data_IF_238690444184
#
_entry.id   IF_238690444184
#
_cell.length_a   1.000
_cell.length_b   1.000
_cell.length_c   1.000
_cell.angle_alpha   90.00
_cell.angle_beta   90.00
_cell.angle_gamma   90.00
#
_symmetry.space_group_name_H-M   'P 1'
#
loop_
_entity.id
_entity.type
_entity.pdbx_description
1 polymer ?
#
# COMPACT_ATOMS: atom_id res chain seq x y z
N UNK A 1 -8.49 -0.61 14.50
CA UNK A 1 -7.51 -0.29 12.98
C UNK A 1 -7.71 0.96 12.19
N UNK A 2 -6.97 1.78 11.99
CA UNK A 2 -7.03 3.11 11.32
C UNK A 2 -8.52 3.09 10.40
N UNK A 3 -8.60 4.15 10.30
CA UNK A 3 -10.71 4.32 9.50
C UNK A 3 -10.35 4.20 7.92
N UNK A 4 -10.80 3.85 7.20
CA UNK A 4 -11.29 3.73 5.96
C UNK A 4 -10.74 5.42 5.47
N UNK A 5 -10.08 5.58 4.13
CA UNK A 5 -9.86 6.82 3.55
C UNK A 5 -11.21 7.03 2.73
N UNK A 6 -11.40 8.19 2.23
CA UNK A 6 -12.39 8.48 1.13
C UNK A 6 -12.60 7.74 -0.18
N UNK A 7 -11.66 7.31 -0.99
CA UNK A 7 -11.30 6.24 -2.08
C UNK A 7 -11.76 5.29 -1.43
N UNK A 8 -10.89 4.42 -0.28
CA UNK A 8 -11.58 3.52 0.21
C UNK A 8 -12.60 3.13 0.18
N UNK A 9 -13.56 4.00 0.83
CA UNK A 9 -15.06 4.37 0.69
C UNK A 9 -15.85 3.98 -0.47
N UNK A 10 -14.55 4.67 -1.08
CA UNK A 10 -15.53 4.83 -2.85
C UNK A 10 -15.11 3.41 -3.60
N UNK A 11 -14.10 2.71 -3.39
CA UNK A 11 -13.81 1.36 -3.81
C UNK A 11 -14.96 0.02 -2.98
N UNK A 12 -15.28 0.20 -1.65
CA UNK A 12 -16.26 -0.38 -1.11
C UNK A 12 -17.95 -0.29 -1.37
N UNK A 13 -17.77 1.05 -1.97
CA UNK A 13 -19.08 1.29 -2.71
C UNK A 13 -19.15 0.25 -4.39
N UNK A 14 -18.50 0.67 -4.56
CA UNK A 14 -18.04 0.15 -5.74
C UNK A 14 -18.56 -1.39 -6.14
N UNK A 15 -17.84 -2.20 -5.04
CA UNK A 15 -17.71 -4.01 -4.90
C UNK A 15 -18.78 -4.36 -4.71
N UNK A 16 -19.70 -3.47 -3.63
CA UNK A 16 -21.07 -3.75 -3.66
C UNK A 16 -22.04 -3.30 -4.59
N UNK A 17 -21.76 -2.44 -5.55
CA UNK A 17 -22.57 -1.98 -6.59
C UNK A 17 -22.95 -3.10 -7.81
N UNK A 18 -21.68 -4.08 -7.71
CA UNK A 18 -21.20 -4.66 -8.70
C UNK A 18 -21.30 -6.14 -8.12
N UNK A 19 -22.24 -6.33 -7.03
CA UNK A 19 -22.98 -7.49 -6.41
C UNK A 19 -21.78 -8.68 -5.96
N UNK A 20 -20.54 -8.12 -5.24
CA UNK A 20 -19.49 -8.85 -4.30
C UNK A 20 -20.51 -8.69 -3.15
N UNK A 21 -19.86 -9.78 -2.30
CA UNK A 21 -20.88 -9.83 -1.02
C UNK A 21 -20.28 -8.89 0.12
N UNK A 22 -20.54 -8.43 0.89
CA UNK A 22 -20.56 -7.49 2.12
C UNK A 22 -19.06 -7.75 2.25
N UNK A 23 -18.99 -8.95 3.35
CA UNK A 23 -17.65 -9.49 4.00
C UNK A 23 -16.53 -9.55 2.57
N UNK A 24 -16.73 -9.67 2.16
CA UNK A 24 -15.90 -10.04 0.79
C UNK A 24 -15.57 -8.34 0.69
N UNK A 25 -16.04 -7.05 0.29
CA UNK A 25 -15.84 -5.88 -0.14
C UNK A 25 -15.42 -5.42 0.99
N UNK A 26 -15.67 -5.59 2.82
CA UNK A 26 -15.10 -5.19 3.29
C UNK A 26 -13.49 -6.07 4.02
N UNK A 27 -13.17 -7.08 3.71
CA UNK A 27 -12.38 -7.52 3.53
C UNK A 27 -11.11 -7.07 2.56
N UNK A 28 -11.21 -7.18 1.30
CA UNK A 28 -10.69 -5.75 0.68
C UNK A 28 -10.33 -4.61 0.79
N UNK A 29 -11.35 -3.40 0.94
CA UNK A 29 -11.32 -2.26 1.45
C UNK A 29 -10.66 -1.55 2.76
N UNK A 30 -10.66 -2.88 3.79
CA UNK A 30 -9.64 -3.18 5.29
C UNK A 30 -8.20 -2.70 4.92
N UNK A 31 -7.80 -4.10 4.06
CA UNK A 31 -6.28 -3.85 3.41
C UNK A 31 -6.44 -2.91 2.36
N UNK A 32 -6.92 -2.65 1.48
CA UNK A 32 -6.64 -1.15 0.87
C UNK A 32 -7.13 -0.06 1.36
N UNK A 33 -6.70 0.02 2.97
CA UNK A 33 -7.34 1.56 3.87
C UNK A 33 -7.13 2.81 3.16
N UNK A 34 -5.97 2.69 2.72
CA UNK A 34 -5.68 4.17 1.90
C UNK A 34 -5.64 4.35 0.59
N UNK A 35 -5.73 5.89 0.64
CA UNK A 35 -6.15 6.45 -0.81
C UNK A 35 -5.24 5.85 -1.94
N UNK A 36 -4.12 5.55 -1.81
CA UNK A 36 -3.31 5.32 -2.45
C UNK A 36 -2.84 4.17 -2.58
N UNK A 37 -3.58 2.84 -2.24
CA UNK A 37 -4.04 1.45 -2.20
C UNK A 37 -5.50 0.94 -2.77
N UNK A 38 -6.09 1.93 -2.75
CA UNK A 38 -7.82 2.19 -3.23
C UNK A 38 -7.70 2.42 -4.91
N UNK A 39 -6.96 3.61 -4.93
CA UNK A 39 -6.97 4.15 -6.53
C UNK A 39 -6.45 3.04 -7.14
N UNK A 40 -5.17 2.66 -6.63
CA UNK A 40 -4.94 1.13 -7.53
C UNK A 40 -5.85 0.61 -7.64
N UNK A 41 -6.24 -0.57 -6.65
CA UNK A 41 -7.46 -1.16 -7.35
C UNK A 41 -8.75 -0.73 -7.81
N UNK A 42 -9.37 0.72 -7.47
CA UNK A 42 -10.10 1.17 -8.43
C UNK A 42 -9.39 1.67 -9.84
N UNK A 43 -8.47 1.69 -10.62
CA UNK A 43 -7.67 1.89 -11.68
C UNK A 43 -7.63 0.46 -12.38
N UNK A 44 -7.69 -0.33 -11.68
CA UNK A 44 -7.60 -1.72 -12.14
C UNK A 44 -9.08 -2.10 -12.84
N UNK A 45 -9.89 -1.99 -11.59
CA UNK A 45 -11.60 -2.38 -11.78
C UNK A 45 -12.03 -1.70 -12.88
N UNK A 46 -11.82 -0.11 -13.32
CA UNK A 46 -11.89 0.41 -14.73
C UNK A 46 -11.74 -0.24 -15.59
N UNK A 47 -10.53 -1.56 -15.95
CA UNK A 47 -10.07 -2.03 -17.57
C UNK A 47 -10.83 -3.32 -16.79
N UNK A 48 -11.01 -3.48 -16.19
CA UNK A 48 -12.27 -5.23 -16.10
C UNK A 48 -13.28 -5.07 -15.37
N UNK A 49 -14.20 -5.67 -15.89
CA UNK A 49 -15.57 -5.82 -15.69
C UNK A 49 -15.38 -7.19 -14.84
N UNK A 50 -16.76 -7.74 -14.21
CA UNK A 50 -17.40 -9.04 -14.03
C UNK A 50 -15.77 -10.17 -13.92
N UNK A 51 -15.35 -9.76 -12.73
CA UNK A 51 -14.02 -10.35 -12.55
C UNK A 51 -14.83 -11.41 -11.44
N UNK A 52 -13.90 -12.61 -10.90
CA UNK A 52 -14.41 -13.64 -10.28
C UNK A 52 -13.37 -12.63 -8.93
N UNK A 53 -14.29 -13.14 -7.34
CA UNK A 53 -13.54 -12.98 -6.36
C UNK A 53 -12.10 -13.32 -6.47
N UNK A 54 -11.65 -14.26 -6.61
CA UNK A 54 -10.14 -14.60 -6.58
C UNK A 54 -9.27 -13.54 -7.42
N UNK A 55 -9.48 -12.93 -8.02
CA UNK A 55 -8.51 -12.42 -9.10
C UNK A 55 -9.13 -10.74 -8.69
N UNK A 56 -9.58 -10.51 -7.71
CA UNK A 56 -9.81 -8.93 -6.84
C UNK A 56 -9.13 -9.70 -5.94
N UNK A 57 -9.06 -10.25 -5.13
CA UNK A 57 -8.09 -10.90 -3.84
C UNK A 57 -6.37 -11.27 -4.29
N UNK A 58 -6.54 -11.54 -5.84
CA UNK A 58 -4.90 -11.62 -6.33
C UNK A 58 -4.43 -10.09 -6.43
N UNK A 59 -5.51 -9.46 -7.51
CA UNK A 59 -4.87 -7.90 -7.01
C UNK A 59 -4.60 -7.15 -6.24
N UNK A 60 -5.46 -6.94 -5.29
CA UNK A 60 -5.35 -6.67 -3.33
C UNK A 60 -4.10 -7.49 -2.99
N UNK A 61 -4.07 -8.42 -3.23
CA UNK A 61 -2.61 -9.16 -2.70
C UNK A 61 -0.84 -8.85 -3.59
N UNK A 62 -0.82 -8.29 -4.99
CA UNK A 62 -0.06 -7.79 -5.52
C UNK A 62 0.17 -6.33 -5.29
N UNK A 63 -1.13 -5.99 -5.07
CA UNK A 63 -1.26 -3.93 -4.33
C UNK A 63 -0.35 -3.93 -3.03
N UNK A 64 -0.84 -5.05 -2.12
CA UNK A 64 -0.39 -4.97 -0.99
C UNK A 64 1.14 -5.23 -0.91
N UNK A 65 2.02 -5.79 -1.78
CA UNK A 65 3.56 -6.88 -1.93
C UNK A 65 3.82 -5.08 -2.33
N UNK A 66 3.12 -4.61 -3.96
CA UNK A 66 4.14 -3.69 -4.05
C UNK A 66 3.75 -2.49 -3.20
N UNK A 67 3.51 -2.03 -1.89
CA UNK A 67 3.32 -0.94 -1.10
C UNK A 67 4.61 -1.11 -0.23
N UNK A 68 4.52 -2.81 0.25
CA UNK A 68 5.77 -3.07 1.06
C UNK A 68 7.46 -2.95 0.41
N UNK A 69 7.59 -3.28 -0.71
CA UNK A 69 8.79 -3.06 -1.56
C UNK A 69 9.06 -1.79 -1.95
N UNK A 70 8.07 -0.50 -1.89
CA UNK A 70 8.38 0.61 -2.04
C UNK A 70 8.60 1.32 -0.29
N UNK A 71 8.25 0.90 0.88
CA UNK A 71 8.68 1.21 1.90
C UNK A 71 10.22 0.28 2.12
N UNK A 72 10.17 -0.91 1.92
CA UNK A 72 11.76 -1.50 2.11
C UNK A 72 12.61 -0.75 1.07
N UNK A 73 11.91 -0.33 -0.07
CA UNK A 73 13.49 0.75 -0.71
C UNK A 73 13.75 2.02 -0.26
N UNK A 74 12.19 2.87 0.07
CA UNK A 74 12.80 4.08 1.12
C UNK A 74 13.60 3.66 2.29
N UNK A 75 13.44 3.10 3.05
CA UNK A 75 14.19 2.48 4.21
C UNK A 75 15.63 1.78 3.75
N UNK A 76 15.81 1.56 2.96
CA UNK A 76 17.26 1.32 2.50
C UNK A 76 17.82 2.67 1.77
N UNK A 77 17.25 3.69 1.00
CA UNK A 77 17.70 4.63 0.27
C UNK A 77 18.25 5.64 1.41
N UNK A 78 17.41 5.12 2.88
CA UNK A 78 17.70 6.14 4.13
C UNK A 78 18.77 5.72 4.98
N UNK A 79 18.61 4.42 4.80
CA UNK A 79 20.24 3.91 5.54
C UNK A 79 21.02 4.07 5.01
N UNK A 80 21.25 4.12 3.66
CA UNK A 80 22.24 4.37 2.50
C UNK A 80 22.66 5.90 2.77
N UNK A 81 21.78 7.04 2.68
CA UNK A 81 22.16 8.37 2.35
C UNK A 81 22.45 8.72 3.93
N UNK A 82 22.43 7.96 5.20
CA UNK A 82 23.19 8.20 6.71
C UNK A 82 24.14 7.55 6.60
N UNK A 83 24.69 6.41 5.90
CA UNK A 83 25.62 6.28 5.65
C UNK A 83 26.86 6.83 5.22
N UNK A 84 25.90 7.68 4.23
CA UNK A 84 26.86 8.42 3.14
C UNK A 84 27.67 9.68 3.73
N UNK A 85 26.58 9.74 4.56
CA UNK A 85 26.58 11.33 5.45
C UNK A 85 27.70 10.91 6.49
N UNK A 86 27.72 9.71 6.90
CA UNK A 86 29.18 9.36 8.09
C UNK A 86 30.57 8.83 7.40
N UNK A 87 30.38 8.72 5.82
CA UNK A 87 31.35 8.34 5.54
C UNK A 87 32.09 9.52 4.82
N UNK A 88 30.99 10.74 4.61
CA UNK A 88 31.66 11.92 4.07
C UNK A 88 32.06 12.94 5.43
N UNK A 89 31.47 13.05 6.46
CA UNK A 89 31.73 13.90 8.21
C UNK A 89 33.22 13.08 9.01
N UNK A 90 32.96 11.78 8.74
CA UNK A 90 34.15 11.29 9.77
C UNK A 90 32.59 10.71 10.68
N UNK A 91 33.16 9.55 11.89
CA UNK A 91 32.94 9.25 12.89
C UNK A 91 33.25 10.58 14.05
N UNK A 92 32.44 11.76 14.28
CA UNK A 92 32.52 12.64 15.30
C UNK A 92 32.56 11.53 16.61
N UNK A 93 34.04 10.62 16.77
CA UNK A 93 34.68 10.38 18.14
C UNK A 93 35.55 11.59 18.58
N UNK A 94 34.46 12.25 19.66
CA UNK A 94 34.84 12.72 20.62
C UNK A 94 35.69 11.98 21.47
N UNK A 95 37.14 11.98 21.16
CA UNK A 95 38.39 11.60 21.94
C UNK A 95 38.03 12.22 23.61
N UNK A 96 37.08 11.73 24.08
CA UNK A 96 36.89 12.18 25.34
C UNK A 96 38.82 11.62 26.39
N UNK A 97 39.32 12.96 26.42
CA UNK A 97 40.67 13.08 27.05
C UNK A 97 40.57 13.67 28.05
#
# INVERSE_FOLDING_TARGET
>A
MKPRSPQSMQLYKMLLSRGYPESFCDLVTKNLNTDFTASRMIGYLCHYSDLPPEEIADEMLAILSDRNRIMQKKELESNNAEWNRILMQGLDTEDET
#
